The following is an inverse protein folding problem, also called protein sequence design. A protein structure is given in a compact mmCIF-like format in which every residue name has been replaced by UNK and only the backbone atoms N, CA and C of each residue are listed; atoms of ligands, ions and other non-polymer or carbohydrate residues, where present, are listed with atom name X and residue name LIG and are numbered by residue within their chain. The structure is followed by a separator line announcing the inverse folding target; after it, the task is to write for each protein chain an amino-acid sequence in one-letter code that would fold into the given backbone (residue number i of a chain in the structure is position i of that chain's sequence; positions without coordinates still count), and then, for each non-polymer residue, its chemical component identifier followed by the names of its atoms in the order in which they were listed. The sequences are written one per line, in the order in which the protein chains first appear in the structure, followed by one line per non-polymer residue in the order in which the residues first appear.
data_IF_930690855605
#
_entry.id   IF_930690855605
#
_cell.length_a   1.000
_cell.length_b   1.000
_cell.length_c   1.000
_cell.angle_alpha   90.00
_cell.angle_beta   90.00
_cell.angle_gamma   90.00
#
_symmetry.space_group_name_H-M   'P 1'
#
loop_
_entity.id
_entity.type
_entity.pdbx_description
1 polymer ?
#
# COMPACT_ATOMS: atom_id res chain seq x y z
N UNK A 1 -13.58 -15.26 -29.85
CA UNK A 1 -14.41 -15.37 -28.27
C UNK A 1 -13.16 -14.94 -27.32
N UNK A 2 -13.53 -13.91 -27.15
CA UNK A 2 -12.71 -13.13 -25.87
C UNK A 2 -12.61 -14.11 -24.43
N UNK A 3 -11.59 -14.85 -24.32
CA UNK A 3 -11.63 -15.55 -22.95
C UNK A 3 -11.50 -14.47 -22.07
N UNK A 4 -12.71 -14.80 -21.04
CA UNK A 4 -12.76 -13.35 -19.44
C UNK A 4 -12.05 -14.17 -18.99
N UNK A 5 -10.53 -13.41 -19.06
CA UNK A 5 -9.24 -13.80 -18.06
C UNK A 5 -9.97 -13.80 -16.54
N UNK A 6 -9.81 -14.63 -15.60
CA UNK A 6 -10.07 -14.67 -14.44
C UNK A 6 -9.57 -13.28 -13.54
N UNK A 7 -10.88 -12.63 -12.74
CA UNK A 7 -9.97 -11.28 -12.05
C UNK A 7 -9.30 -11.15 -11.14
N UNK A 8 -9.16 -12.59 -10.34
CA UNK A 8 -8.16 -13.28 -9.52
C UNK A 8 -6.55 -12.98 -10.31
N UNK A 9 -6.58 -13.86 -11.45
CA UNK A 9 -5.56 -13.56 -12.11
C UNK A 9 -4.81 -12.66 -12.57
N UNK A 10 -5.74 -11.43 -13.39
CA UNK A 10 -5.36 -10.58 -13.14
C UNK A 10 -4.91 -9.28 -12.52
N UNK A 11 -5.54 -9.70 -10.85
CA UNK A 11 -4.79 -9.11 -10.27
C UNK A 11 -3.44 -9.14 -9.31
N UNK A 12 -3.82 -10.79 -9.39
CA UNK A 12 -1.93 -11.12 -9.20
C UNK A 12 -1.18 -11.40 -10.04
N UNK A 13 -1.27 -10.79 -11.41
CA UNK A 13 -0.37 -10.06 -12.18
C UNK A 13 -0.32 -8.63 -12.07
N UNK A 14 -0.91 -8.06 -11.76
CA UNK A 14 -0.81 -6.36 -11.50
C UNK A 14 -0.20 -6.60 -10.20
N UNK A 15 -0.30 -7.38 -8.77
CA UNK A 15 0.61 -7.16 -8.00
C UNK A 15 2.10 -7.98 -8.27
N UNK A 16 2.00 -8.81 -9.12
CA UNK A 16 3.60 -9.43 -9.85
C UNK A 16 4.63 -7.99 -10.00
N UNK A 17 3.39 -7.79 -10.71
CA UNK A 17 3.91 -6.81 -11.85
C UNK A 17 4.44 -5.54 -10.75
N UNK A 18 3.85 -5.09 -10.05
CA UNK A 18 4.29 -4.11 -9.13
C UNK A 18 5.42 -4.48 -8.12
N UNK A 19 5.61 -5.88 -8.12
CA UNK A 19 6.55 -6.52 -6.60
C UNK A 19 7.96 -6.96 -6.88
N UNK A 20 7.52 -7.31 -8.54
CA UNK A 20 8.99 -8.28 -9.14
C UNK A 20 9.77 -7.19 -9.02
N UNK A 21 9.77 -5.81 -9.88
CA UNK A 21 10.27 -4.92 -9.91
C UNK A 21 10.91 -4.22 -8.74
N UNK A 22 10.11 -4.46 -8.12
CA UNK A 22 10.81 -3.80 -6.42
C UNK A 22 11.61 -4.79 -6.02
N UNK A 23 11.48 -6.17 -5.73
CA UNK A 23 11.95 -6.79 -5.35
C UNK A 23 13.29 -7.34 -5.95
N UNK A 24 13.44 -7.59 -7.21
CA UNK A 24 14.32 -7.50 -8.47
C UNK A 24 15.76 -6.33 -7.78
N UNK A 25 14.81 -5.17 -7.71
CA UNK A 25 15.88 -3.57 -7.12
C UNK A 25 16.37 -3.86 -5.84
N UNK A 26 15.70 -3.75 -4.99
CA UNK A 26 16.15 -4.10 -3.85
C UNK A 26 17.31 -5.10 -3.63
N UNK A 27 17.07 -6.67 -4.22
CA UNK A 27 18.47 -7.34 -4.18
C UNK A 27 19.54 -6.91 -4.64
N UNK A 28 19.26 -5.89 -5.83
CA UNK A 28 20.09 -5.25 -6.25
C UNK A 28 21.47 -3.76 -5.44
N UNK A 29 20.31 -3.56 -4.77
CA UNK A 29 20.96 -1.97 -3.95
C UNK A 29 20.81 -1.92 -2.38
N UNK A 30 20.66 -3.31 -1.99
CA UNK A 30 20.21 -3.05 -0.17
C UNK A 30 20.93 -4.49 0.21
N UNK A 31 21.27 -4.52 1.52
CA UNK A 31 21.50 -5.72 2.33
C UNK A 31 20.61 -6.22 2.41
N UNK A 32 21.13 -8.02 2.15
CA UNK A 32 19.63 -9.21 2.48
C UNK A 32 19.51 -9.25 4.03
N UNK A 33 20.09 -8.92 4.89
CA UNK A 33 19.59 -7.90 6.11
C UNK A 33 18.32 -6.90 6.43
N UNK A 34 18.43 -6.29 5.14
CA UNK A 34 16.94 -5.31 5.23
C UNK A 34 16.07 -6.34 4.14
N UNK A 35 15.91 -7.39 3.93
CA UNK A 35 14.52 -7.94 3.13
C UNK A 35 13.73 -8.30 3.77
N UNK A 36 13.57 -8.31 5.40
CA UNK A 36 12.55 -8.40 6.54
C UNK A 36 11.55 -7.09 6.18
N UNK A 37 12.15 -5.71 6.02
CA UNK A 37 11.44 -4.18 5.80
C UNK A 37 10.88 -4.57 4.38
N UNK A 38 11.08 -5.21 3.36
CA UNK A 38 10.38 -5.36 2.17
C UNK A 38 9.52 -6.96 2.10
N UNK A 39 9.71 -7.97 3.32
CA UNK A 39 8.82 -8.96 3.30
C UNK A 39 7.50 -7.80 4.04
N UNK A 40 7.98 -7.42 5.12
CA UNK A 40 7.10 -6.63 6.14
C UNK A 40 6.18 -5.28 5.49
N UNK A 41 6.74 -4.88 4.40
CA UNK A 41 6.37 -3.82 3.33
C UNK A 41 5.04 -4.71 2.32
N UNK A 42 5.52 -5.73 2.01
CA UNK A 42 4.66 -6.65 1.16
C UNK A 42 3.53 -7.10 1.81
N UNK A 43 3.70 -7.88 3.06
CA UNK A 43 2.99 -7.91 3.55
C UNK A 43 1.43 -7.15 4.28
N UNK A 44 2.17 -6.42 4.59
CA UNK A 44 1.06 -5.02 4.76
C UNK A 44 0.38 -4.29 3.38
N UNK A 45 0.60 -4.51 2.26
CA UNK A 45 0.05 -3.87 1.10
C UNK A 45 -0.55 -5.11 1.10
N UNK A 46 -0.96 -6.15 0.64
CA UNK A 46 -1.20 -7.20 0.64
C UNK A 46 -2.71 -7.09 1.47
N UNK A 47 -2.26 -7.27 2.68
CA UNK A 47 -3.37 -6.66 3.71
C UNK A 47 -4.00 -5.70 3.72
N UNK A 48 -3.52 -5.11 3.81
CA UNK A 48 -4.73 -3.54 3.62
C UNK A 48 -5.29 -3.20 2.38
N UNK A 49 -4.62 -3.52 1.28
CA UNK A 49 -5.10 -3.01 -0.24
C UNK A 49 -5.63 -4.28 -0.78
N UNK A 50 -5.93 -4.90 -0.50
CA UNK A 50 -6.57 -6.51 -1.22
C UNK A 50 -7.36 -7.15 -0.29
N UNK A 51 -6.43 -7.69 0.60
CA UNK A 51 -7.88 -8.91 1.56
C UNK A 51 -8.20 -7.75 2.06
N UNK A 52 -8.50 -7.04 2.87
CA UNK A 52 -9.33 -6.12 3.73
C UNK A 52 -10.29 -5.46 2.84
N UNK A 53 -10.06 -4.74 1.92
CA UNK A 53 -10.81 -4.35 0.42
C UNK A 53 -11.95 -5.28 0.28
N UNK A 54 -11.24 -6.38 0.08
CA UNK A 54 -12.14 -7.05 -1.14
C UNK A 54 -12.84 -8.21 0.19
N UNK A 55 -12.43 -8.38 1.28
CA UNK A 55 -13.42 -8.89 2.24
C UNK A 55 -14.70 -7.70 2.66
N UNK A 56 -14.53 -6.36 2.88
CA UNK A 56 -15.40 -5.65 3.59
C UNK A 56 -16.20 -5.48 2.18
N UNK A 57 -15.88 -5.69 0.87
CA UNK A 57 -16.74 -5.56 -0.23
C UNK A 57 -17.61 -7.09 0.02
N UNK A 58 -17.09 -8.30 0.16
CA UNK A 58 -17.64 -9.23 -0.25
C UNK A 58 -19.06 -9.33 1.25
N UNK A 59 -18.63 -8.76 2.46
CA UNK A 59 -19.42 -8.65 3.27
C UNK A 59 -20.78 -7.79 3.51
N UNK A 60 -20.34 -6.41 2.57
CA UNK A 60 -21.04 -5.44 2.91
C UNK A 60 -22.54 -5.98 1.52
N UNK A 61 -21.75 -6.66 0.41
CA UNK A 61 -22.79 -7.14 -0.86
C UNK A 61 -23.46 -8.16 0.09
N UNK A 62 -23.06 -8.94 0.94
CA UNK A 62 -23.57 -10.35 1.48
C UNK A 62 -24.93 -9.56 2.60
N UNK A 63 -24.73 -8.35 2.61
CA UNK A 63 -25.26 -8.15 4.23
C UNK A 63 -26.38 -6.60 3.35
N UNK A 64 -26.65 -6.88 1.68
CA UNK A 64 -27.36 -6.02 1.24
C UNK A 64 -27.45 -4.49 1.33
N UNK A 65 -25.75 -4.15 1.57
CA UNK A 65 -25.43 -2.36 1.86
C UNK A 65 -25.80 -2.03 0.44
N UNK A 66 -26.33 -0.55 0.78
CA UNK A 66 -26.75 0.36 -0.31
C UNK A 66 -25.43 1.07 -1.03
N UNK A 67 -24.30 0.92 -0.05
CA UNK A 67 -23.05 1.85 -0.78
C UNK A 67 -21.40 0.55 -0.37
N UNK A 68 -22.15 -0.16 -1.30
CA UNK A 68 -20.33 -1.68 -0.66
C UNK A 68 -19.20 -1.08 -1.78
N UNK A 69 -19.19 -0.24 -2.36
CA UNK A 69 -18.20 0.27 -3.18
C UNK A 69 -17.44 1.42 -2.18
N UNK A 70 -18.25 2.11 -1.56
CA UNK A 70 -17.91 3.54 -0.70
C UNK A 70 -17.05 2.81 0.42
N UNK A 71 -18.18 1.76 1.37
CA UNK A 71 -17.11 1.22 2.18
C UNK A 71 -15.91 0.77 1.95
N UNK A 72 -15.58 -0.61 0.70
CA UNK A 72 -14.34 -0.76 0.11
C UNK A 72 -13.23 0.48 -0.34
N UNK A 73 -13.96 0.95 -0.70
CA UNK A 73 -12.81 2.38 -0.95
C UNK A 73 -12.28 3.46 0.70
N UNK A 74 -13.34 3.37 1.49
CA UNK A 74 -12.74 3.67 2.59
C UNK A 74 -11.59 2.95 3.35
N UNK A 75 -11.96 1.53 3.19
CA UNK A 75 -11.01 0.42 3.45
C UNK A 75 -9.68 0.42 2.82
N UNK A 76 -9.59 1.12 1.40
CA UNK A 76 -8.60 0.85 0.56
C UNK A 76 -7.96 2.17 1.05
N UNK A 77 -8.54 3.29 1.19
CA UNK A 77 -7.93 4.68 1.44
C UNK A 77 -7.63 4.55 3.01
N UNK A 78 -8.21 3.95 3.91
CA UNK A 78 -7.85 4.10 5.27
C UNK A 78 -6.20 4.28 5.77
N UNK A 79 -5.38 3.51 5.08
CA UNK A 79 -3.66 3.42 5.56
C UNK A 79 -3.08 4.84 5.11
N UNK A 80 -4.09 5.38 4.42
CA UNK A 80 -3.43 7.06 3.87
C UNK A 80 -3.75 8.46 5.54
N UNK A 81 -4.46 7.83 5.80
CA UNK A 81 -5.00 8.38 6.92
C UNK A 81 -3.98 9.33 8.08
N UNK A 82 -2.48 8.35 8.04
CA UNK A 82 -1.80 8.33 9.13
C UNK A 82 -1.00 9.92 8.35
N UNK A 83 -0.78 9.68 6.89
CA UNK A 83 0.39 10.36 5.93
C UNK A 83 -0.48 11.94 6.36
N UNK A 84 -2.00 11.90 5.76
CA UNK A 84 -3.05 12.91 6.07
C UNK A 84 -2.49 13.88 7.38
N UNK A 85 -2.82 13.29 8.12
CA UNK A 85 -3.03 13.25 9.86
C UNK A 85 -1.14 13.99 10.23
N UNK A 86 -0.58 13.54 10.00
CA UNK A 86 1.03 14.18 9.87
C UNK A 86 0.82 15.45 9.31
N UNK A 87 0.49 15.60 7.70
CA UNK A 87 0.59 16.91 7.03
C UNK A 87 -0.27 18.04 7.15
N UNK A 88 -1.04 18.03 7.94
CA UNK A 88 -2.30 18.94 8.08
C UNK A 88 -2.42 19.14 9.79
N UNK A 89 -1.69 18.10 10.69
CA UNK A 89 -1.67 18.25 12.58
C UNK A 89 -0.12 18.51 12.62
N UNK A 90 0.27 17.69 12.24
CA UNK A 90 2.14 16.81 13.12
C UNK A 90 2.82 17.58 12.22
N UNK A 91 2.84 18.41 11.31
CA UNK A 91 4.20 18.76 10.71
C UNK A 91 4.77 20.11 11.37
N UNK A 92 5.82 19.98 11.57
CA UNK A 92 6.65 21.21 12.58
C UNK A 92 6.75 22.17 11.53
N UNK A 93 6.67 23.26 12.26
CA UNK A 93 6.91 24.68 11.54
C UNK A 93 8.24 24.88 11.15
N UNK A 94 9.35 23.94 11.89
CA UNK A 94 10.16 24.49 11.49
C UNK A 94 10.77 23.71 10.46
N UNK A 95 11.68 24.60 9.47
CA UNK A 95 12.39 24.23 8.10
C UNK A 95 12.84 22.94 8.15
N UNK A 96 12.62 22.17 6.87
CA UNK A 96 13.03 20.81 6.72
C UNK A 96 14.76 21.30 6.87
N UNK A 97 15.19 20.63 8.17
CA UNK A 97 16.94 20.74 7.88
C UNK A 97 17.58 19.22 6.76
N UNK A 98 17.92 19.70 6.00
CA UNK A 98 18.81 18.55 5.15
C UNK A 98 20.33 18.44 5.75
N UNK A 99 21.18 17.14 5.42
CA UNK A 99 22.13 17.22 6.35
C UNK A 99 22.89 18.38 5.14
N UNK A 100 22.92 18.85 4.90
CA UNK A 100 23.70 20.01 3.97
C UNK A 100 23.59 21.05 5.18
N UNK A 101 22.76 21.37 6.17
CA UNK A 101 23.16 22.72 6.92
C UNK A 101 23.63 22.14 8.26
N UNK A 102 23.38 20.70 8.60
CA UNK A 102 23.80 20.30 9.79
C UNK A 102 25.44 20.36 9.84
N UNK A 103 26.61 20.44 9.02
CA UNK A 103 27.87 20.47 8.95
C UNK A 103 28.21 22.08 10.39
N UNK A 104 29.08 21.62 11.32
CA UNK A 104 29.56 23.09 11.76
C UNK A 104 30.29 23.78 11.30
N UNK A 105 30.57 24.93 11.46
CA UNK A 105 31.61 25.42 10.72
C UNK A 105 32.70 25.18 10.74
#
# INVERSE_FOLDING_TARGET
MATTRSPLVLLGGLVAVAFVPLFAMWLVIADVGTLVYFFAFALYFIVAHVVLPGWVYLDANGRGSDAPLTWTGITFLLPFVGFVAYYFLGQPEAPHRTDADARPP
#
